data_IF_115384261042
#
_entry.id   IF_115384261042
#
_cell.length_a   1.000
_cell.length_b   1.000
_cell.length_c   1.000
_cell.angle_alpha   90.00
_cell.angle_beta   90.00
_cell.angle_gamma   90.00
#
_symmetry.space_group_name_H-M   'P 1'
#
loop_
_entity.id
_entity.type
_entity.pdbx_description
1 polymer ?
#
# COMPACT_ATOMS: atom_id res chain seq x y z
N UNK A 1 5.41 6.68 8.31
CA UNK A 1 4.98 5.48 7.35
C UNK A 1 5.63 3.89 7.76
N UNK A 2 5.44 3.47 7.80
CA UNK A 2 5.85 1.89 7.16
C UNK A 2 5.14 0.78 6.18
N UNK A 3 6.16 0.46 5.63
CA UNK A 3 5.49 -0.22 4.19
C UNK A 3 6.21 -1.61 3.93
N UNK A 4 5.29 -2.80 4.13
CA UNK A 4 5.93 -3.84 4.42
C UNK A 4 5.40 -4.78 3.07
N UNK A 5 5.89 -5.49 2.46
CA UNK A 5 5.98 -6.43 1.21
C UNK A 5 5.87 -7.78 1.39
N UNK A 6 5.21 -8.63 1.45
CA UNK A 6 5.16 -10.17 1.06
C UNK A 6 4.95 -10.42 0.23
N UNK A 7 6.02 -11.85 -0.67
CA UNK A 7 6.18 -12.19 -1.76
C UNK A 7 5.42 -13.58 -1.34
N UNK A 8 4.12 -14.33 -1.86
CA UNK A 8 3.76 -15.95 -2.12
C UNK A 8 3.57 -16.66 -3.35
N UNK A 9 4.81 -15.61 -4.31
CA UNK A 9 4.92 -16.01 -5.35
C UNK A 9 3.62 -15.88 -6.66
N UNK A 10 2.79 -16.34 -6.49
CA UNK A 10 1.87 -16.20 -7.39
C UNK A 10 0.57 -14.37 -6.79
N UNK A 11 0.30 -14.78 -5.93
CA UNK A 11 0.04 -13.29 -5.09
C UNK A 11 1.22 -12.62 -4.08
N UNK A 12 1.34 -11.15 -4.38
CA UNK A 12 1.83 -10.42 -3.31
C UNK A 12 0.62 -9.79 -2.46
N UNK A 13 1.56 -9.42 -1.49
CA UNK A 13 0.58 -8.75 -0.03
C UNK A 13 1.37 -6.91 0.47
N UNK A 14 0.73 -6.34 0.41
CA UNK A 14 1.34 -4.60 0.59
C UNK A 14 0.87 -4.32 2.02
N UNK A 15 1.28 -4.51 2.88
CA UNK A 15 0.63 -3.83 4.22
C UNK A 15 1.27 -2.12 4.24
N UNK A 16 0.76 -1.42 4.59
CA UNK A 16 0.83 0.50 5.08
C UNK A 16 0.30 0.36 6.19
N UNK A 17 1.15 0.56 7.17
CA UNK A 17 1.14 1.29 8.58
C UNK A 17 1.39 2.38 8.77
N UNK A 18 0.17 3.38 9.01
CA UNK A 18 0.88 4.67 9.56
C UNK A 18 0.24 4.98 11.07
N UNK A 19 0.64 6.50 11.93
CA UNK A 19 -0.16 7.34 12.76
C UNK A 19 -1.23 7.73 11.89
N UNK A 20 -2.00 8.13 12.83
CA UNK A 20 -2.86 8.96 12.11
C UNK A 20 -2.90 10.59 11.98
N UNK A 21 -1.82 11.01 12.31
CA UNK A 21 -0.69 12.26 12.32
C UNK A 21 -0.48 12.61 10.81
N UNK A 22 -0.01 11.61 10.30
CA UNK A 22 0.24 11.42 8.85
C UNK A 22 -0.18 10.80 7.57
N UNK A 23 -2.35 11.10 8.04
CA UNK A 23 -2.92 10.83 7.51
C UNK A 23 -2.73 11.16 5.58
N UNK A 24 -2.91 12.32 5.60
CA UNK A 24 -2.36 12.92 4.36
C UNK A 24 -1.51 12.17 3.46
N UNK A 25 -0.75 11.75 3.83
CA UNK A 25 0.70 10.95 3.29
C UNK A 25 -0.13 10.18 2.85
N UNK A 26 -0.72 9.11 4.09
CA UNK A 26 -0.70 8.09 4.01
C UNK A 26 -1.66 7.57 2.58
N UNK A 27 -2.90 8.48 2.85
CA UNK A 27 -3.48 8.48 1.29
C UNK A 27 -3.29 8.66 0.13
N UNK A 28 -2.34 9.44 0.23
CA UNK A 28 -1.68 9.69 -1.56
C UNK A 28 -1.00 8.68 -1.58
N UNK A 29 -0.53 8.20 -0.63
CA UNK A 29 0.46 6.56 -1.48
C UNK A 29 -0.52 5.71 -1.32
N UNK A 30 -1.72 5.75 -0.78
CA UNK A 30 -2.24 3.94 -1.04
C UNK A 30 -3.09 4.50 -2.50
N UNK A 31 -3.70 5.72 -2.75
CA UNK A 31 -4.11 6.11 -3.64
C UNK A 31 -2.95 5.77 -5.13
N UNK A 32 -1.85 6.33 -4.79
CA UNK A 32 -1.09 6.39 -5.98
C UNK A 32 -0.69 4.66 -6.03
N UNK A 33 -0.35 4.07 -5.40
CA UNK A 33 -0.38 2.23 -5.53
C UNK A 33 -1.83 1.69 -5.72
N UNK A 34 -3.25 2.03 -5.54
CA UNK A 34 -4.28 1.17 -6.32
C UNK A 34 -4.24 2.36 -7.72
N UNK A 35 -3.95 3.14 -8.32
CA UNK A 35 -3.75 4.14 -9.42
C UNK A 35 -2.67 2.69 -10.29
N UNK A 36 -2.02 2.12 -9.99
CA UNK A 36 -1.15 1.25 -10.91
C UNK A 36 -1.41 0.09 -10.68
N UNK A 37 -2.41 -0.34 -9.99
CA UNK A 37 -2.91 -1.47 -9.71
C UNK A 37 -4.03 -1.90 -9.29
N UNK A 38 -5.12 -1.53 -10.33
CA UNK A 38 -7.17 -1.36 -10.13
C UNK A 38 -7.17 -2.67 -9.75
N UNK A 39 -6.62 -3.93 -10.32
CA UNK A 39 -7.26 -5.14 -10.14
C UNK A 39 -6.96 -6.23 -8.62
N UNK A 40 -6.51 -4.53 -7.74
CA UNK A 40 -6.08 -5.24 -6.39
C UNK A 40 -6.66 -5.25 -5.28
N UNK A 41 -7.30 -6.40 -4.35
CA UNK A 41 -7.98 -6.43 -3.30
C UNK A 41 -7.56 -5.28 -2.22
N UNK A 42 -8.64 -4.50 -1.80
CA UNK A 42 -7.25 -3.13 -0.67
C UNK A 42 -8.62 -3.26 0.60
N UNK A 43 -8.22 -3.52 1.70
CA UNK A 43 -8.71 -3.21 2.96
C UNK A 43 -7.83 -2.43 4.32
N UNK A 44 -9.02 -1.28 4.48
CA UNK A 44 -8.54 -0.41 4.97
C UNK A 44 -8.84 -0.18 6.04
N UNK A 45 -8.27 -0.36 7.24
CA UNK A 45 -8.96 -0.30 8.82
C UNK A 45 -8.87 1.23 9.06
N UNK A 46 -9.79 2.19 9.59
CA UNK A 46 -9.12 3.36 10.25
C UNK A 46 -9.64 3.62 11.82
N UNK A 47 -8.90 3.71 12.05
CA UNK A 47 -8.53 4.20 13.71
C UNK A 47 -7.37 5.38 14.27
N UNK A 48 -7.06 4.93 15.40
CA UNK A 48 -5.47 6.01 15.61
C UNK A 48 -3.96 5.34 14.74
N UNK A 49 -4.19 4.10 14.33
CA UNK A 49 -3.52 3.75 13.40
C UNK A 49 -3.68 3.29 12.47
N UNK A 50 -3.83 3.86 11.35
CA UNK A 50 -4.56 3.89 10.37
C UNK A 50 -3.66 2.64 9.01
N UNK A 51 -4.15 1.22 9.14
CA UNK A 51 -3.37 0.87 8.24
C UNK A 51 -4.26 -0.72 6.79
N UNK A 52 -3.62 -0.13 6.14
CA UNK A 52 -3.76 -0.84 4.35
C UNK A 52 -3.53 -2.33 4.21
N UNK A 53 -4.24 -2.93 3.75
CA UNK A 53 -3.44 -4.16 3.64
C UNK A 53 -4.22 -4.22 1.98
N UNK A 54 -3.29 -4.50 1.23
CA UNK A 54 -3.36 -4.78 -0.64
C UNK A 54 -3.09 -5.87 -0.66
N UNK A 55 -3.50 -6.76 -1.14
CA UNK A 55 -3.61 -8.17 -1.74
C UNK A 55 -3.66 -8.42 -3.35
N UNK A 56 -2.73 -8.59 -4.20
CA UNK A 56 -3.14 -9.08 -5.63
C UNK A 56 -1.51 -9.57 -6.48
N UNK A 57 -1.75 -9.77 -8.04
CA UNK A 57 -0.67 -10.60 -8.37
C UNK A 57 0.31 -9.60 -8.19
N UNK A 58 1.37 -10.70 -8.06
CA UNK A 58 2.88 -10.32 -7.87
C UNK A 58 3.57 -9.12 -8.82
N UNK A 59 3.43 -9.59 -10.12
CA UNK A 59 3.85 -7.87 -10.84
C UNK A 59 3.02 -6.91 -10.77
N UNK A 60 1.85 -6.37 -10.73
CA UNK A 60 0.73 -5.14 -10.13
C UNK A 60 1.63 -4.94 -9.34
N UNK A 61 1.93 -5.65 -8.58
CA UNK A 61 1.94 -5.48 -6.71
C UNK A 61 3.38 -4.78 -6.61
N UNK A 62 4.61 -5.08 -7.52
CA UNK A 62 6.10 -4.95 -7.53
C UNK A 62 5.78 -3.34 -8.12
N UNK A 63 5.33 -3.14 -9.16
CA UNK A 63 5.24 -1.92 -9.68
C UNK A 63 4.66 -0.55 -8.64
N UNK A 64 3.30 -1.04 -7.75
CA UNK A 64 2.46 -0.73 -7.08
C UNK A 64 3.73 -0.29 -5.65
N UNK A 65 4.25 -1.20 -5.33
CA UNK A 65 5.06 -1.08 -4.11
C UNK A 65 6.34 -0.10 -4.84
N UNK A 66 7.15 -0.20 -5.57
CA UNK A 66 7.46 1.01 -6.36
C UNK A 66 7.69 2.36 -6.12
N UNK A 67 6.16 2.87 -6.73
CA UNK A 67 5.57 4.06 -6.83
C UNK A 67 5.05 4.24 -5.33
N UNK A 68 4.57 3.56 -4.53
CA UNK A 68 4.65 3.18 -2.72
C UNK A 68 5.27 3.76 -1.86
N UNK A 69 6.85 3.19 -2.09
CA UNK A 69 8.50 3.92 -2.06
C UNK A 69 8.45 5.80 -2.00
N UNK A 70 8.18 5.34 -3.49
CA UNK A 70 8.33 7.54 -4.20
C UNK A 70 8.07 7.91 -3.68
N UNK A 71 6.33 7.93 -3.54
CA UNK A 71 5.38 8.82 -2.81
C UNK A 71 5.83 8.94 -1.60
N UNK A 72 6.15 8.32 -1.06
CA UNK A 72 6.31 7.90 0.87
C UNK A 72 7.54 8.86 1.04
N UNK A 73 8.54 8.79 0.20
CA UNK A 73 9.97 10.03 -0.01
C UNK A 73 9.61 11.33 -0.21
N UNK A 74 8.54 11.77 -0.75
CA UNK A 74 8.16 12.90 -1.35
C UNK A 74 7.65 13.80 -0.38
#
# INVERSE_FOLDING_TARGET
MNIEFYDYGVTAKIIVTCWFWEFRRYCRVVDAALFVAPEVRHQSGGGLLMRTVITGKTVPMLRAFKVAKQEATR
#
